data_IF_216596723479
#
_entry.id   IF_216596723479
#
_cell.length_a   1.000
_cell.length_b   1.000
_cell.length_c   1.000
_cell.angle_alpha   90.00
_cell.angle_beta   90.00
_cell.angle_gamma   90.00
#
_symmetry.space_group_name_H-M   'P 1'
#
loop_
_entity.id
_entity.type
_entity.pdbx_description
1 polymer ?
#
# COMPACT_ATOMS: atom_id res chain seq x y z
N UNK A 1 12.76 24.40 -30.32
CA UNK A 1 11.68 25.40 -29.09
C UNK A 1 11.12 24.03 -28.36
N UNK A 2 10.16 23.49 -28.74
CA UNK A 2 8.95 22.57 -27.93
C UNK A 2 9.81 21.30 -27.51
N UNK A 3 10.85 20.94 -27.79
CA UNK A 3 11.39 19.65 -27.08
C UNK A 3 12.20 20.39 -25.83
N UNK A 4 12.85 21.14 -25.62
CA UNK A 4 13.38 22.15 -24.82
C UNK A 4 12.18 22.22 -23.70
N UNK A 5 11.45 22.93 -23.78
CA UNK A 5 10.52 22.69 -22.43
C UNK A 5 9.68 21.75 -21.79
N UNK A 6 9.62 20.67 -23.05
CA UNK A 6 8.87 19.87 -22.59
C UNK A 6 10.08 19.01 -21.53
N UNK A 7 11.07 19.13 -21.99
CA UNK A 7 12.56 18.43 -21.13
C UNK A 7 12.74 18.90 -19.58
N UNK A 8 12.80 20.29 -19.52
CA UNK A 8 12.75 21.31 -18.65
C UNK A 8 12.03 20.91 -17.66
N UNK A 9 10.38 20.75 -18.09
CA UNK A 9 9.27 20.76 -17.19
C UNK A 9 9.31 19.57 -16.52
N UNK A 10 9.87 17.99 -17.23
CA UNK A 10 9.94 17.15 -16.83
C UNK A 10 11.49 16.94 -15.68
N UNK A 11 12.23 17.75 -15.53
CA UNK A 11 13.20 17.49 -14.88
C UNK A 11 12.41 18.62 -13.96
N UNK A 12 12.10 19.56 -13.56
CA UNK A 12 11.11 20.06 -12.66
C UNK A 12 10.50 19.09 -11.74
N UNK A 13 9.50 18.46 -12.34
CA UNK A 13 8.57 17.87 -11.72
C UNK A 13 9.56 16.70 -11.14
N UNK A 14 10.46 15.92 -11.48
CA UNK A 14 11.36 15.03 -10.47
C UNK A 14 11.89 15.86 -9.60
N UNK A 15 12.57 17.01 -9.62
CA UNK A 15 13.36 17.62 -8.79
C UNK A 15 12.24 17.95 -7.32
N UNK A 16 10.87 18.13 -7.81
CA UNK A 16 10.02 18.47 -6.86
C UNK A 16 9.56 17.05 -5.94
N UNK A 17 9.43 16.02 -6.74
CA UNK A 17 9.17 14.65 -6.03
C UNK A 17 10.35 14.31 -5.24
N UNK A 18 11.80 14.32 -5.95
CA UNK A 18 12.89 14.10 -4.74
C UNK A 18 13.01 15.26 -3.51
N UNK A 19 12.29 16.49 -3.92
CA UNK A 19 12.41 17.39 -2.81
C UNK A 19 11.10 17.45 -1.53
N UNK A 20 10.09 16.64 -2.26
CA UNK A 20 8.70 16.74 -0.94
C UNK A 20 9.13 15.39 -0.74
N UNK A 21 10.01 14.02 -1.16
CA UNK A 21 10.17 12.94 -0.53
C UNK A 21 11.09 12.96 0.48
N UNK A 22 12.54 14.08 0.35
CA UNK A 22 13.62 13.98 1.07
C UNK A 22 12.93 14.79 2.44
N UNK A 23 11.98 15.98 1.75
CA UNK A 23 11.86 17.17 3.05
C UNK A 23 10.84 16.56 3.76
N UNK A 24 9.30 16.43 2.76
CA UNK A 24 8.14 16.03 4.06
C UNK A 24 7.91 14.60 4.31
N UNK A 25 8.14 13.40 3.34
CA UNK A 25 7.81 12.68 3.92
C UNK A 25 9.29 11.48 4.73
N UNK A 26 10.00 12.13 4.19
CA UNK A 26 11.18 11.75 5.10
C UNK A 26 11.09 12.53 6.65
N UNK A 27 10.87 13.63 6.59
CA UNK A 27 10.85 15.02 7.32
C UNK A 27 12.21 15.54 7.56
N UNK A 28 11.94 16.69 8.04
CA UNK A 28 13.46 17.29 8.53
C UNK A 28 14.27 16.59 9.64
N UNK A 29 14.77 15.94 9.68
CA UNK A 29 16.45 15.69 10.46
C UNK A 29 15.64 14.45 11.80
N UNK A 30 14.66 14.06 11.49
CA UNK A 30 14.22 13.02 12.00
C UNK A 30 15.13 11.79 11.79
N UNK A 31 15.86 11.11 12.56
CA UNK A 31 16.90 9.99 12.44
C UNK A 31 15.25 8.96 11.89
N UNK A 32 15.67 8.14 11.23
CA UNK A 32 14.57 7.10 11.26
C UNK A 32 14.42 6.73 11.69
N UNK A 33 13.19 6.12 12.85
CA UNK A 33 13.22 4.91 13.70
C UNK A 33 13.43 3.80 13.17
N UNK A 34 14.94 3.12 13.75
CA UNK A 34 15.41 1.93 13.03
C UNK A 34 14.57 1.54 13.64
N UNK A 35 14.40 0.08 12.27
CA UNK A 35 13.22 -0.51 12.02
C UNK A 35 12.85 -1.59 13.26
N UNK A 36 13.69 -1.64 14.12
CA UNK A 36 13.70 -2.62 15.38
C UNK A 36 12.58 -1.83 16.66
N UNK A 37 11.95 -0.41 16.44
CA UNK A 37 11.59 0.40 17.71
C UNK A 37 9.90 0.25 17.43
N UNK A 38 10.02 -0.57 16.79
CA UNK A 38 8.11 -0.83 16.70
C UNK A 38 7.90 -1.63 17.90
N UNK A 39 6.73 -0.75 18.23
CA UNK A 39 5.64 -0.97 19.05
C UNK A 39 4.42 -1.53 18.74
N UNK A 40 3.94 -1.40 17.21
CA UNK A 40 2.93 -1.63 17.34
C UNK A 40 2.45 -2.62 15.87
N UNK A 41 1.82 -2.81 15.47
CA UNK A 41 1.44 -3.78 14.20
C UNK A 41 1.75 -3.08 13.03
N UNK A 42 2.07 -3.40 11.97
CA UNK A 42 2.04 -2.90 10.65
C UNK A 42 1.49 -3.95 9.69
N UNK A 43 0.23 -3.62 9.11
CA UNK A 43 -0.58 -4.58 8.28
C UNK A 43 -0.80 -3.76 6.75
N UNK A 44 -0.65 -5.09 5.69
CA UNK A 44 -1.01 -4.07 4.72
C UNK A 44 -1.95 -4.91 3.93
N UNK A 45 -2.85 -4.26 3.52
CA UNK A 45 -4.48 -4.35 2.54
C UNK A 45 -4.26 -4.35 1.43
N UNK A 46 -4.05 -5.90 0.38
CA UNK A 46 -3.34 -5.91 -0.98
C UNK A 46 -4.41 -6.41 -1.65
N UNK A 47 -4.64 -7.03 -2.68
CA UNK A 47 -5.49 -7.54 -3.51
C UNK A 47 -5.84 -6.90 -5.21
N UNK A 48 -6.78 -7.18 -5.92
CA UNK A 48 -7.03 -7.17 -7.59
C UNK A 48 -8.16 -6.19 -7.30
N UNK A 49 -8.75 -5.29 -6.12
CA UNK A 49 -9.72 -4.67 -6.76
C UNK A 49 -9.35 -3.27 -5.45
N UNK A 50 -8.83 -1.76 -5.84
CA UNK A 50 -8.31 -0.65 -5.24
C UNK A 50 -9.62 -0.27 -4.50
N UNK A 51 -10.52 -0.48 -4.95
CA UNK A 51 -11.77 0.52 -3.56
C UNK A 51 -12.16 -0.53 -2.54
N UNK A 52 -12.19 -2.00 -2.91
CA UNK A 52 -12.45 -2.57 -2.23
C UNK A 52 -11.59 -3.03 -1.23
N UNK A 53 -10.22 -2.75 -1.44
CA UNK A 53 -9.05 -2.69 -0.20
C UNK A 53 -8.96 -1.72 0.42
N UNK A 54 -9.56 -0.34 -0.14
CA UNK A 54 -9.44 0.72 0.62
C UNK A 54 -10.46 1.33 1.31
N UNK A 55 -12.03 0.41 1.24
CA UNK A 55 -12.80 -0.40 2.27
C UNK A 55 -12.08 -0.64 3.55
N UNK A 56 -11.43 -1.97 3.06
CA UNK A 56 -11.55 -2.81 4.03
C UNK A 56 -10.48 -2.05 4.89
N UNK A 57 -9.14 -1.65 4.39
CA UNK A 57 -8.35 -1.01 5.27
C UNK A 57 -8.19 -0.05 5.80
N UNK A 58 -9.67 0.73 5.77
CA UNK A 58 -10.12 1.83 6.81
C UNK A 58 -11.09 1.31 7.75
N UNK A 59 -12.02 0.60 7.43
CA UNK A 59 -12.26 0.10 8.65
C UNK A 59 -12.02 -0.99 9.66
N UNK A 60 -10.74 -1.45 8.63
CA UNK A 60 -10.07 -2.13 9.86
C UNK A 60 -9.23 -1.21 10.81
N UNK A 61 -8.28 -0.38 10.26
CA UNK A 61 -7.73 0.77 10.81
C UNK A 61 -8.47 1.69 11.69
N UNK A 62 -9.47 1.73 11.47
CA UNK A 62 -10.93 2.85 12.65
C UNK A 62 -11.30 1.10 13.63
N UNK A 63 -11.42 0.14 13.33
CA UNK A 63 -11.72 -1.59 14.34
C UNK A 63 -10.89 -1.18 14.97
N UNK A 64 -9.10 -0.84 14.85
CA UNK A 64 -8.05 -1.39 15.41
C UNK A 64 -7.63 -0.24 16.35
N UNK A 65 -8.26 1.14 16.45
CA UNK A 65 -7.50 1.89 16.88
C UNK A 65 -6.47 2.78 15.79
N UNK A 66 -5.96 1.78 14.79
CA UNK A 66 -4.70 2.66 14.22
C UNK A 66 -4.90 3.79 13.43
N UNK A 67 -3.83 3.57 12.81
CA UNK A 67 -3.95 4.90 11.47
C UNK A 67 -3.94 4.24 10.21
N UNK A 68 -4.63 4.89 9.52
CA UNK A 68 -4.72 4.37 8.31
C UNK A 68 -4.04 4.70 7.07
N UNK A 69 -3.12 4.31 6.15
CA UNK A 69 -2.40 4.52 5.46
C UNK A 69 -2.81 4.40 3.77
N UNK A 70 -2.12 5.06 2.51
CA UNK A 70 -2.58 4.94 1.07
C UNK A 70 -1.42 5.09 0.84
N UNK A 71 -1.14 4.27 -0.38
CA UNK A 71 0.19 4.33 -1.51
C UNK A 71 -0.65 5.18 -2.72
N UNK A 72 -0.24 6.52 -3.44
CA UNK A 72 1.07 7.36 -2.85
C UNK A 72 0.65 7.85 -1.36
N UNK A 73 1.95 7.95 -0.84
CA UNK A 73 1.29 8.46 0.61
C UNK A 73 1.12 10.02 0.40
N UNK A 74 0.27 10.86 1.35
CA UNK A 74 -0.16 12.35 1.40
C UNK A 74 0.79 13.24 0.73
N UNK A 75 2.05 12.76 1.14
CA UNK A 75 3.68 13.82 0.46
C UNK A 75 3.58 13.54 -0.47
N UNK A 76 3.25 12.65 -1.30
CA UNK A 76 3.62 12.49 -3.11
C UNK A 76 2.57 12.33 -3.85
N UNK A 77 1.07 12.49 -3.03
CA UNK A 77 -0.38 11.82 -3.75
C UNK A 77 -0.10 13.16 -4.90
N UNK A 78 -0.07 14.47 -4.40
CA UNK A 78 -0.25 15.59 -5.72
C UNK A 78 0.43 15.07 -6.56
N UNK A 79 1.98 14.78 -7.15
CA UNK A 79 2.73 14.66 -8.10
C UNK A 79 2.13 13.21 -8.90
N UNK A 80 0.80 12.71 -8.82
CA UNK A 80 0.65 11.32 -8.97
C UNK A 80 0.37 11.75 -11.05
N UNK A 81 -0.10 12.97 -11.39
CA UNK A 81 -0.71 13.59 -12.29
C UNK A 81 0.09 14.09 -13.31
N UNK A 82 1.67 14.46 -12.43
CA UNK A 82 2.92 14.81 -12.96
C UNK A 82 3.42 14.00 -14.29
N UNK A 83 3.05 12.60 -14.43
CA UNK A 83 3.99 11.73 -14.77
C UNK A 83 2.86 10.88 -15.91
N UNK A 84 3.27 10.82 -17.22
CA UNK A 84 2.27 10.52 -18.19
C UNK A 84 2.05 8.77 -17.83
N UNK A 85 0.85 8.23 -18.27
CA UNK A 85 0.24 6.84 -18.13
C UNK A 85 1.67 6.45 -18.66
N UNK A 86 1.86 5.04 -18.23
CA UNK A 86 2.66 4.12 -18.81
C UNK A 86 4.13 4.40 -18.77
N UNK A 87 4.58 5.94 -18.72
CA UNK A 87 6.38 6.28 -18.83
C UNK A 87 6.76 5.68 -17.65
N UNK A 88 7.92 5.47 -18.01
CA UNK A 88 9.07 4.51 -17.17
C UNK A 88 8.99 5.86 -15.50
N UNK A 89 9.14 6.84 -15.91
CA UNK A 89 9.04 8.38 -14.49
C UNK A 89 7.98 7.84 -13.74
N UNK A 90 6.79 7.39 -14.73
CA UNK A 90 5.43 6.98 -13.59
C UNK A 90 5.88 5.35 -13.13
N UNK A 91 6.17 5.07 -13.23
CA UNK A 91 6.56 3.93 -12.41
C UNK A 91 7.84 3.79 -11.86
N UNK A 92 8.68 4.65 -11.55
CA UNK A 92 9.83 4.88 -10.56
C UNK A 92 8.99 6.04 -9.49
N UNK A 93 8.26 6.55 -10.25
CA UNK A 93 7.42 7.40 -9.01
C UNK A 93 6.71 6.53 -8.36
N UNK A 94 5.84 5.83 -8.67
CA UNK A 94 5.57 4.70 -7.76
C UNK A 94 5.95 3.66 -6.59
N UNK A 95 7.53 3.30 -7.78
CA UNK A 95 8.49 2.64 -6.96
C UNK A 95 8.88 3.51 -5.49
N UNK A 96 8.87 4.96 -5.29
CA UNK A 96 9.45 5.80 -4.71
C UNK A 96 8.29 5.84 -3.58
N UNK A 97 7.10 6.20 -4.23
CA UNK A 97 5.69 5.78 -3.17
C UNK A 97 6.23 4.69 -2.16
N UNK A 98 6.35 3.84 -2.52
CA UNK A 98 6.41 2.32 -1.92
C UNK A 98 7.71 2.41 -0.75
N UNK A 99 8.74 3.15 -0.46
CA UNK A 99 9.63 3.53 0.48
C UNK A 99 8.95 4.79 1.19
N UNK A 100 8.43 6.17 0.61
CA UNK A 100 7.79 7.59 1.14
C UNK A 100 6.69 6.73 2.22
N UNK A 101 6.15 5.32 1.90
CA UNK A 101 4.97 5.00 2.65
C UNK A 101 5.45 4.19 4.14
N UNK A 102 6.70 3.23 3.15
CA UNK A 102 7.39 2.79 4.04
C UNK A 102 7.80 3.66 5.37
N UNK A 103 8.36 4.72 4.75
CA UNK A 103 9.05 5.71 6.07
C UNK A 103 8.16 6.58 6.94
N UNK A 104 6.76 6.77 6.32
CA UNK A 104 5.54 7.76 7.46
C UNK A 104 5.00 6.37 7.91
N UNK A 105 4.72 4.81 7.93
CA UNK A 105 4.18 3.84 8.90
C UNK A 105 5.42 3.80 9.37
N UNK A 106 6.86 3.51 9.77
CA UNK A 106 7.69 3.53 10.70
C UNK A 106 8.08 4.28 11.78
N UNK A 107 7.31 5.60 11.65
CA UNK A 107 7.45 6.91 12.29
C UNK A 107 6.06 6.59 13.44
N UNK A 108 5.00 6.07 12.65
CA UNK A 108 3.71 6.03 13.21
C UNK A 108 3.56 4.38 14.32
N UNK A 109 4.47 3.46 13.97
CA UNK A 109 4.38 1.86 14.91
C UNK A 109 4.79 2.37 16.01
N UNK A 110 5.49 3.26 16.26
CA UNK A 110 5.54 3.87 17.91
C UNK A 110 5.06 4.36 19.00
N UNK A 111 3.88 4.65 18.06
CA UNK A 111 2.03 4.92 18.89
C UNK A 111 0.70 4.11 18.29
N UNK A 112 0.96 3.62 17.32
CA UNK A 112 -0.34 3.43 16.90
C UNK A 112 -0.07 2.33 16.09
N UNK A 113 -1.28 1.23 16.03
CA UNK A 113 -1.06 0.17 14.31
C UNK A 113 -1.29 0.77 13.53
N UNK A 114 -0.67 0.23 12.20
CA UNK A 114 -0.76 1.01 10.73
C UNK A 114 -1.38 -0.05 9.51
N UNK A 115 -2.29 0.30 9.12
CA UNK A 115 -3.00 -0.20 7.90
C UNK A 115 -2.88 0.32 6.84
N UNK A 116 -2.20 0.01 5.76
CA UNK A 116 -1.57 0.00 4.76
C UNK A 116 -2.30 -0.10 3.31
N UNK A 117 -3.03 0.84 2.39
CA UNK A 117 -3.74 0.26 1.52
C UNK A 117 -2.62 0.22 0.09
N UNK A 118 -2.50 -0.70 -0.43
CA UNK A 118 -1.63 -0.99 -1.35
C UNK A 118 -0.18 -0.57 -0.84
N UNK A 119 0.82 -2.33 -0.85
CA UNK A 119 2.16 -1.76 -0.93
C UNK A 119 2.72 -2.33 -1.78
N UNK A 120 4.15 -3.05 -1.13
CA UNK A 120 4.96 -3.27 -2.41
C UNK A 120 4.73 -4.71 -3.31
N UNK A 121 3.67 -5.56 -2.38
CA UNK A 121 2.81 -6.50 -3.44
C UNK A 121 2.18 -5.91 -4.63
N UNK A 122 1.60 -4.53 -4.55
CA UNK A 122 0.55 -4.11 -5.46
C UNK A 122 1.30 -3.71 -6.28
N UNK A 123 2.42 -3.23 -6.13
CA UNK A 123 2.91 -2.33 -6.96
C UNK A 123 4.24 -3.82 -8.00
N UNK A 124 4.43 -4.14 -7.14
CA UNK A 124 5.19 -5.56 -7.90
C UNK A 124 4.40 -6.03 -9.25
N UNK A 125 2.78 -6.54 -8.39
CA UNK A 125 1.89 -7.18 -9.90
C UNK A 125 1.69 -6.35 -10.68
N UNK A 126 1.38 -5.40 -10.60
CA UNK A 126 0.59 -4.03 -11.14
C UNK A 126 2.19 -4.25 -12.37
N UNK A 127 3.62 -4.43 -11.95
CA UNK A 127 4.61 -3.86 -12.85
C UNK A 127 4.92 -4.88 -13.61
N UNK A 128 5.01 -6.11 -13.13
CA UNK A 128 5.27 -7.34 -13.60
C UNK A 128 4.23 -7.70 -14.71
N UNK A 129 2.70 -7.34 -14.12
CA UNK A 129 1.63 -8.12 -15.34
C UNK A 129 1.77 -7.02 -16.17
N UNK A 130 1.96 -5.95 -16.27
CA UNK A 130 2.19 -4.89 -16.84
C UNK A 130 3.38 -4.83 -18.24
N UNK A 131 4.32 -5.45 -17.74
CA UNK A 131 5.65 -5.76 -18.41
C UNK A 131 5.88 -6.90 -19.09
N UNK A 132 4.91 -7.57 -18.83
CA UNK A 132 4.83 -9.37 -19.53
C UNK A 132 3.40 -9.37 -20.07
N UNK A 133 2.58 -8.17 -20.71
CA UNK A 133 1.22 -8.54 -20.88
C UNK A 133 1.37 -9.11 -22.42
N UNK A 134 0.48 -10.39 -22.37
CA UNK A 134 0.66 -11.65 -23.68
C UNK A 134 1.81 -12.42 -23.46
N UNK A 135 2.54 -11.98 -22.02
CA UNK A 135 3.60 -13.04 -22.17
C UNK A 135 3.76 -13.57 -20.85
N UNK A 136 4.78 -14.78 -20.66
CA UNK A 136 4.62 -15.78 -20.00
C UNK A 136 5.41 -14.59 -18.81
N UNK A 137 4.96 -15.05 -17.30
CA UNK A 137 5.93 -13.84 -16.36
C UNK A 137 6.92 -14.69 -15.86
N UNK A 138 8.07 -14.02 -15.06
CA UNK A 138 9.17 -14.27 -14.50
C UNK A 138 8.59 -15.54 -13.50
N UNK A 139 9.68 -16.65 -13.91
CA UNK A 139 9.59 -17.58 -12.98
C UNK A 139 9.84 -17.24 -11.66
N UNK A 140 9.07 -18.10 -10.75
CA UNK A 140 8.66 -18.15 -9.37
C UNK A 140 10.24 -17.78 -8.54
N UNK A 141 11.49 -18.50 -9.28
CA UNK A 141 12.59 -18.61 -8.33
C UNK A 141 13.50 -16.65 -8.89
N UNK A 142 12.67 -15.74 -10.13
CA UNK A 142 13.47 -14.53 -10.41
C UNK A 142 13.50 -14.18 -8.44
N UNK A 143 14.70 -12.93 -9.02
CA UNK A 143 14.56 -11.71 -7.92
C UNK A 143 13.64 -10.70 -7.87
N UNK A 144 12.71 -10.69 -8.83
CA UNK A 144 12.11 -10.05 -8.78
C UNK A 144 10.54 -10.01 -7.89
N UNK A 145 10.52 -11.52 -7.10
CA UNK A 145 9.47 -11.76 -6.33
C UNK A 145 9.82 -11.52 -5.09
N UNK A 146 11.55 -11.43 -4.36
CA UNK A 146 12.16 -10.76 -3.49
C UNK A 146 11.47 -9.58 -3.13
N UNK A 147 11.40 -9.84 -1.58
CA UNK A 147 11.08 -8.77 -0.68
C UNK A 147 12.30 -7.75 -0.63
N UNK A 148 12.52 -6.31 -0.58
CA UNK A 148 13.27 -5.56 -0.90
C UNK A 148 14.26 -5.52 0.35
N UNK A 149 15.20 -6.10 0.97
CA UNK A 149 15.93 -6.15 2.31
C UNK A 149 15.95 -4.59 3.22
N UNK A 150 16.22 -3.49 2.57
CA UNK A 150 15.77 -2.28 3.18
C UNK A 150 14.31 -1.79 3.03
N UNK A 151 13.18 -2.15 2.76
CA UNK A 151 11.79 -1.84 2.82
C UNK A 151 11.55 -2.42 4.23
N UNK A 152 10.68 -1.55 4.68
CA UNK A 152 9.86 -2.17 5.99
C UNK A 152 8.66 -3.79 5.36
N UNK A 153 9.09 -4.48 6.40
CA UNK A 153 8.14 -5.59 5.84
C UNK A 153 7.08 -5.14 6.89
N UNK A 154 5.70 -5.47 6.37
CA UNK A 154 4.39 -5.72 7.21
C UNK A 154 5.03 -7.09 8.05
N UNK A 155 4.04 -7.09 9.36
CA UNK A 155 3.45 -8.13 9.96
C UNK A 155 2.66 -9.23 9.38
N UNK A 156 1.45 -8.53 9.28
CA UNK A 156 0.61 -9.37 8.41
C UNK A 156 0.30 -8.66 6.92
N UNK A 157 0.31 -9.14 6.10
CA UNK A 157 -0.18 -8.89 4.55
C UNK A 157 -1.38 -9.59 4.04
N UNK A 158 -2.73 -8.92 3.93
CA UNK A 158 -3.92 -9.77 3.39
C UNK A 158 -4.26 -9.38 1.75
N UNK A 159 -3.65 -10.07 1.28
CA UNK A 159 -4.52 -10.33 -0.13
C UNK A 159 -6.17 -10.57 -0.22
N UNK A 160 -7.00 -9.23 -0.59
CA UNK A 160 -8.45 -9.16 -0.80
C UNK A 160 -8.62 -9.60 -2.15
N UNK A 161 -9.15 -10.79 -2.03
CA UNK A 161 -9.81 -11.25 -3.42
C UNK A 161 -11.36 -10.43 -3.84
N UNK A 162 -11.98 -9.91 -4.67
CA UNK A 162 -12.76 -9.17 -4.54
C UNK A 162 -13.67 -9.82 -5.87
N UNK A 163 -14.10 -10.65 -6.03
CA UNK A 163 -15.24 -11.61 -7.34
C UNK A 163 -15.80 -10.82 -8.12
N UNK A 164 -15.90 -11.12 -9.28
CA UNK A 164 -16.82 -10.58 -10.36
C UNK A 164 -18.52 -10.64 -10.04
N UNK A 165 -18.89 -9.71 -10.28
CA UNK A 165 -20.40 -9.82 -10.30
C UNK A 165 -20.85 -9.40 -8.89
N UNK A 166 -20.05 -9.35 -7.70
CA UNK A 166 -20.21 -9.19 -6.67
C UNK A 166 -20.21 -7.51 -6.21
N UNK A 167 -20.04 -6.72 -6.54
CA UNK A 167 -19.58 -5.30 -6.62
C UNK A 167 -19.29 -4.45 -7.43
N UNK A 168 -20.59 -3.48 -7.65
CA UNK A 168 -20.71 -2.70 -8.36
C UNK A 168 -19.97 -1.28 -8.53
N UNK A 169 -18.20 -1.89 -8.64
CA UNK A 169 -17.51 -0.95 -8.41
C UNK A 169 -16.22 -0.98 -9.59
N UNK A 170 -15.82 0.05 -10.19
CA UNK A 170 -15.17 0.06 -11.45
C UNK A 170 -13.98 0.01 -11.31
N UNK A 171 -13.03 -0.25 -10.63
CA UNK A 171 -11.26 -0.27 -10.16
C UNK A 171 -11.14 -1.25 -10.17
N UNK A 172 -11.38 -2.38 -11.12
CA UNK A 172 -10.95 -3.62 -11.53
C UNK A 172 -9.50 -3.64 -12.41
N UNK A 173 -8.69 -4.69 -11.70
CA UNK A 173 -7.74 -5.36 -12.40
C UNK A 173 -8.37 -5.64 -14.07
N UNK A 174 -7.86 -5.02 -14.80
CA UNK A 174 -8.22 -5.49 -16.46
C UNK A 174 -8.16 -6.89 -16.75
N UNK A 175 -9.05 -7.60 -17.80
CA UNK A 175 -9.09 -9.20 -17.64
C UNK A 175 -7.63 -9.87 -18.12
N UNK A 176 -7.15 -9.21 -18.90
CA UNK A 176 -5.96 -9.90 -19.49
C UNK A 176 -4.77 -9.96 -18.25
N UNK A 177 -4.67 -9.04 -17.74
CA UNK A 177 -3.96 -9.21 -16.18
C UNK A 177 -4.39 -9.83 -15.05
N UNK A 178 -5.53 -10.46 -15.25
CA UNK A 178 -5.95 -11.49 -13.71
C UNK A 178 -4.95 -12.09 -13.66
N UNK A 179 -5.07 -13.06 -14.29
CA UNK A 179 -4.06 -14.36 -14.20
C UNK A 179 -2.98 -14.44 -13.88
N UNK A 180 -2.24 -12.95 -14.85
CA UNK A 180 -0.79 -12.61 -14.20
C UNK A 180 -0.26 -12.38 -12.38
N UNK A 181 -1.27 -11.16 -12.33
CA UNK A 181 -1.94 -10.65 -11.27
C UNK A 181 -1.89 -11.69 -9.92
N UNK A 182 -2.87 -12.78 -9.67
CA UNK A 182 -2.83 -13.60 -9.01
C UNK A 182 -2.11 -14.37 -9.03
N UNK A 183 -1.20 -15.04 -10.53
CA UNK A 183 0.24 -16.00 -10.36
C UNK A 183 1.29 -15.21 -9.61
N UNK A 184 1.58 -13.60 -9.59
CA UNK A 184 2.33 -12.56 -8.98
C UNK A 184 2.23 -12.98 -7.32
N UNK A 185 1.25 -13.06 -6.88
CA UNK A 185 0.92 -12.89 -5.82
C UNK A 185 1.25 -14.66 -5.29
N UNK A 186 0.94 -15.54 -5.87
CA UNK A 186 1.18 -16.72 -5.46
C UNK A 186 3.22 -17.11 -5.63
N UNK A 187 3.35 -16.25 -6.70
CA UNK A 187 4.95 -16.82 -6.75
C UNK A 187 5.46 -15.74 -5.27
N UNK A 188 5.16 -14.66 -4.94
CA UNK A 188 5.51 -13.76 -3.62
C UNK A 188 4.74 -14.54 -2.02
N UNK A 189 4.31 -15.49 -1.89
CA UNK A 189 3.27 -15.70 -1.34
C UNK A 189 4.54 -16.40 0.08
N UNK A 190 4.35 -15.77 1.79
CA UNK A 190 5.08 -15.95 2.21
C UNK A 190 4.16 -16.76 3.58
N UNK A 191 4.97 -16.65 4.54
CA UNK A 191 3.85 -17.25 6.47
C UNK A 191 2.77 -15.99 6.42
N UNK A 192 3.69 -14.68 5.91
CA UNK A 192 2.52 -13.61 6.46
C UNK A 192 1.26 -13.08 5.41
N UNK A 193 1.56 -13.95 4.55
CA UNK A 193 0.12 -13.25 3.64
C UNK A 193 -0.74 -14.20 3.60
N UNK A 194 -2.27 -14.02 3.95
CA UNK A 194 -3.33 -14.31 4.04
C UNK A 194 -4.53 -14.22 2.98
N UNK A 195 -4.89 -15.03 2.44
CA UNK A 195 -5.87 -14.86 1.24
C UNK A 195 -7.18 -14.67 1.66
N UNK A 196 -7.82 -13.50 1.16
CA UNK A 196 -9.70 -13.34 2.04
C UNK A 196 -10.46 -12.76 0.95
N UNK A 197 -11.39 -13.49 0.76
CA UNK A 197 -12.50 -13.46 -0.85
C UNK A 197 -13.62 -12.53 -0.06
N UNK A 198 -14.29 -11.29 -0.72
CA UNK A 198 -15.11 -10.35 -0.24
C UNK A 198 -16.48 -11.04 -0.82
N UNK A 199 -16.40 -12.61 -1.37
CA UNK A 199 -17.59 -13.12 -1.62
C UNK A 199 -19.15 -12.95 -0.84
N UNK A 200 -18.85 -12.81 0.30
CA UNK A 200 -19.55 -13.05 1.61
C UNK A 200 -20.09 -12.05 2.02
N UNK A 201 -18.87 -10.25 1.34
CA UNK A 201 -19.25 -9.42 2.03
C UNK A 201 -18.14 -9.00 2.40
N UNK A 202 -18.10 -7.51 2.60
CA UNK A 202 -17.13 -6.81 3.56
C UNK A 202 -17.01 -6.87 4.93
N UNK A 203 -18.16 -7.29 5.56
CA UNK A 203 -18.01 -7.75 6.98
C UNK A 203 -17.27 -8.97 7.15
N UNK A 204 -17.77 -9.92 6.38
CA UNK A 204 -17.58 -11.00 6.49
C UNK A 204 -16.04 -11.06 6.55
N UNK A 205 -15.21 -10.46 5.58
CA UNK A 205 -13.83 -10.27 5.08
C UNK A 205 -13.69 -9.95 6.17
N UNK A 206 -14.07 -8.60 7.04
CA UNK A 206 -13.28 -8.19 8.10
C UNK A 206 -13.25 -8.94 9.32
N UNK A 207 -14.39 -9.77 9.61
CA UNK A 207 -14.26 -10.83 10.83
C UNK A 207 -13.05 -11.44 10.59
N UNK A 208 -13.03 -12.41 9.88
CA UNK A 208 -11.57 -12.80 9.24
C UNK A 208 -10.33 -12.99 9.58
N UNK A 209 -10.07 -11.40 8.84
CA UNK A 209 -9.16 -10.69 9.41
C UNK A 209 -8.71 -10.26 10.87
N UNK A 210 -9.84 -9.78 11.37
CA UNK A 210 -9.66 -9.61 12.82
C UNK A 210 -9.51 -10.75 12.92
N UNK A 211 -10.07 -11.80 13.26
CA UNK A 211 -9.65 -13.51 13.69
C UNK A 211 -7.77 -13.56 13.36
N UNK A 212 -7.33 -13.51 12.56
CA UNK A 212 -5.74 -14.09 12.09
C UNK A 212 -5.26 -13.18 12.52
N UNK A 213 -5.69 -11.57 12.77
CA UNK A 213 -4.83 -10.82 13.21
C UNK A 213 -4.73 -10.82 15.07
N UNK A 214 -5.54 -11.08 15.43
CA UNK A 214 -5.65 -11.54 17.06
C UNK A 214 -4.84 -13.02 17.45
N UNK A 215 -5.52 -13.99 16.43
CA UNK A 215 -4.21 -15.31 16.45
C UNK A 215 -2.77 -14.95 16.23
N UNK A 216 -2.70 -14.28 15.41
CA UNK A 216 -1.05 -14.09 15.10
C UNK A 216 -0.41 -12.90 15.77
N UNK A 217 -1.10 -11.93 16.17
CA UNK A 217 -0.27 -10.72 16.77
C UNK A 217 -0.65 -10.58 18.06
N UNK A 218 -1.14 -11.46 19.12
CA UNK A 218 -2.12 -11.11 20.35
C UNK A 218 -0.87 -11.21 21.34
N UNK A 219 0.17 -11.91 21.05
CA UNK A 219 1.63 -12.47 21.65
C UNK A 219 2.81 -11.36 21.77
N UNK A 220 2.67 -10.46 20.64
CA UNK A 220 3.36 -9.84 20.59
C UNK A 220 3.28 -8.21 20.26
N UNK A 221 1.92 -8.24 20.48
CA UNK A 221 0.88 -6.50 20.51
C UNK A 221 0.08 -6.63 21.42
N UNK A 222 -0.24 -5.48 22.62
CA UNK A 222 -1.44 -5.35 22.88
C UNK A 222 -2.34 -5.13 21.94
N UNK A 223 -2.81 -6.07 21.54
CA UNK A 223 -4.38 -6.11 21.10
C UNK A 223 -5.65 -5.33 21.90
N UNK A 224 -5.64 -4.93 22.66
CA UNK A 224 -7.15 -4.48 22.99
C UNK A 224 -7.41 -2.85 22.42
N UNK A 225 -8.22 -3.08 22.09
CA UNK A 225 -9.16 -2.12 21.41
C UNK A 225 -9.40 -0.75 21.78
N UNK A 226 -8.44 0.42 21.81
CA UNK A 226 -8.83 1.05 22.93
C UNK A 226 -10.54 1.85 21.60
N UNK A 227 -10.90 2.03 22.02
CA UNK A 227 -12.26 2.44 21.31
C UNK A 227 -11.69 3.83 21.42
N UNK A 228 -11.59 4.41 20.03
CA UNK A 228 -11.09 5.72 19.76
C UNK A 228 -12.47 6.50 19.89
N UNK A 229 -12.55 7.76 21.52
CA UNK A 229 -13.21 8.37 21.51
C UNK A 229 -14.10 8.86 19.94
N UNK A 230 -15.24 9.38 19.78
CA UNK A 230 -15.77 9.62 18.70
C UNK A 230 -14.86 11.14 18.05
N UNK A 231 -14.63 11.27 16.88
CA UNK A 231 -13.84 12.18 16.74
C UNK A 231 -15.01 13.52 16.86
N UNK A 232 -14.40 14.38 17.66
CA UNK A 232 -15.10 15.90 17.57
C UNK A 232 -15.71 16.46 16.05
N UNK A 233 -16.67 16.51 15.53
CA UNK A 233 -17.06 17.08 14.33
C UNK A 233 -16.28 18.46 13.91
N UNK A 234 -15.85 19.52 15.01
CA UNK A 234 -15.32 20.41 15.03
C UNK A 234 -13.79 20.12 14.41
N UNK A 235 -13.01 19.01 14.78
CA UNK A 235 -11.72 19.35 13.93
C UNK A 235 -11.31 19.10 12.71
N UNK A 236 -12.61 19.21 11.71
CA UNK A 236 -12.26 19.54 10.15
C UNK A 236 -11.32 21.03 10.21
N UNK A 237 -9.73 20.01 9.82
CA UNK A 237 -9.12 20.57 9.13
C UNK A 237 -9.60 20.72 8.04
N UNK A 238 -9.55 21.89 7.04
CA UNK A 238 -10.01 22.17 5.92
C UNK A 238 -8.99 21.71 4.84
N UNK A 239 -9.49 20.22 4.22
CA UNK A 239 -8.91 20.06 3.15
C UNK A 239 -8.68 21.17 2.21
N UNK A 240 -7.48 21.72 2.06
CA UNK A 240 -7.13 23.11 1.32
C UNK A 240 -5.41 21.94 0.02
#
# INVERSE_FOLDING_TARGET
MYSTQKNTQKNAAVQKVIYDFNHVCLGYKRRQPKIYQKQQPFIAIEGNHRTSRKIIARRLARKIGGSFLQNPPNCLIGHRANFPYGSVLRRAYFGLSVYAAACVASRMLTRTPVVLNGYWLDQTAFTISRAYTGLDIPPKDSPMYKWPPDLLKPDLTFYVDCPEGIHNISTRVPDIWKKSYRQVYSNMKDDSLFEISTSQGFASALEMIDNIIVEKLSDQFDMTLTERPPRNPRNRMPYI
#
